data_IF_335070724469
#
_entry.id   IF_335070724469
#
_cell.length_a   1.000
_cell.length_b   1.000
_cell.length_c   1.000
_cell.angle_alpha   90.00
_cell.angle_beta   90.00
_cell.angle_gamma   90.00
#
_symmetry.space_group_name_H-M   'P 1'
#
loop_
_entity.id
_entity.type
_entity.pdbx_description
1 polymer ?
#
# COMPACT_ATOMS: atom_id res chain seq x y z
N UNK A 1 -7.66 -9.61 -7.65
CA UNK A 1 -8.03 -9.30 -5.96
C UNK A 1 -8.11 -7.73 -6.28
N UNK A 2 -9.74 -7.12 -5.65
CA UNK A 2 -9.29 -5.63 -5.24
C UNK A 2 -8.82 -5.80 -3.98
N UNK A 3 -8.51 -4.81 -4.13
CA UNK A 3 -7.87 -4.28 -3.46
C UNK A 3 -8.53 -2.70 -3.02
N UNK A 4 -9.21 -2.54 -2.03
CA UNK A 4 -9.72 -1.10 -1.94
C UNK A 4 -11.90 -1.07 -2.32
N UNK A 5 -11.80 -3.23 -2.31
CA UNK A 5 -13.83 -2.73 -2.51
C UNK A 5 -14.00 -3.27 -0.75
N UNK A 6 -14.04 -2.08 -0.64
CA UNK A 6 -15.51 -1.70 0.75
C UNK A 6 -16.20 -2.60 0.81
N UNK A 7 -16.60 -3.63 1.64
CA UNK A 7 -17.94 -4.78 1.56
C UNK A 7 -19.18 -3.50 1.44
N UNK A 8 -20.12 -3.32 0.51
CA UNK A 8 -20.81 -2.09 0.63
C UNK A 8 -22.03 -2.26 1.99
N UNK A 9 -22.18 -3.51 2.74
CA UNK A 9 -22.83 -3.93 3.94
C UNK A 9 -22.63 -3.74 5.06
N UNK A 10 -21.16 -3.92 5.37
CA UNK A 10 -20.39 -3.44 6.75
C UNK A 10 -20.62 -1.90 7.05
N UNK A 11 -20.60 -0.89 6.71
CA UNK A 11 -20.86 0.18 6.71
C UNK A 11 -22.22 1.00 6.91
N UNK A 12 -22.98 0.19 5.86
CA UNK A 12 -24.38 0.20 5.89
C UNK A 12 -25.68 0.09 7.36
N UNK A 13 -25.22 -0.53 8.41
CA UNK A 13 -25.32 -0.76 9.71
C UNK A 13 -25.31 -0.27 11.03
N UNK A 14 -24.08 1.16 10.70
CA UNK A 14 -23.93 1.82 11.92
C UNK A 14 -23.14 3.38 11.50
N UNK A 15 -22.65 3.51 10.48
CA UNK A 15 -21.75 5.10 10.35
C UNK A 15 -22.20 5.76 9.37
N UNK A 16 -22.02 7.07 10.11
CA UNK A 16 -22.88 8.38 9.23
C UNK A 16 -22.86 8.10 7.70
N UNK A 17 -24.34 8.25 7.05
CA UNK A 17 -24.03 8.00 5.48
C UNK A 17 -23.29 9.14 4.82
N UNK A 18 -22.54 8.17 3.86
CA UNK A 18 -21.52 8.49 3.20
C UNK A 18 -21.97 9.71 2.26
N UNK A 19 -21.12 11.08 2.02
CA UNK A 19 -21.63 11.83 0.96
C UNK A 19 -21.60 11.62 -0.65
N UNK A 20 -20.33 11.30 -0.31
CA UNK A 20 -19.42 10.69 -1.37
C UNK A 20 -18.79 9.50 -0.91
N UNK A 21 -18.20 9.50 -2.18
CA UNK A 21 -16.99 7.92 -2.02
C UNK A 21 -16.02 7.47 -3.29
N UNK A 22 -14.58 7.91 -2.64
CA UNK A 22 -13.38 6.99 -3.73
C UNK A 22 -12.92 5.67 -3.78
N UNK A 23 -13.43 4.96 -4.63
CA UNK A 23 -13.07 4.02 -4.58
C UNK A 23 -11.58 4.00 -5.46
N UNK A 24 -10.40 3.09 -5.57
CA UNK A 24 -9.31 2.85 -6.13
C UNK A 24 -9.43 1.12 -6.23
N UNK A 25 -8.75 0.88 -7.88
CA UNK A 25 -8.16 -0.42 -8.05
C UNK A 25 -6.94 -0.13 -8.48
N UNK A 26 -5.43 -1.12 -7.67
CA UNK A 26 -4.11 -0.69 -8.25
C UNK A 26 -4.00 -2.05 -8.80
N UNK A 27 -3.25 -2.09 -9.96
CA UNK A 27 -2.80 -3.55 -10.68
C UNK A 27 -1.46 -3.24 -11.43
N UNK A 28 -0.76 -4.58 -10.72
CA UNK A 28 0.47 -4.50 -11.45
C UNK A 28 1.09 -5.24 -12.21
N UNK A 29 2.22 -5.14 -13.48
CA UNK A 29 2.67 -6.08 -14.03
C UNK A 29 4.27 -5.76 -14.21
N UNK A 30 4.78 -6.98 -14.48
CA UNK A 30 6.14 -7.24 -14.39
C UNK A 30 6.61 -8.32 -15.64
N UNK A 31 7.76 -8.41 -16.09
CA UNK A 31 8.87 -9.48 -16.50
C UNK A 31 9.65 -9.41 -15.40
N UNK A 32 9.98 -10.66 -15.36
CA UNK A 32 10.77 -11.69 -14.14
C UNK A 32 11.64 -12.14 -15.06
N UNK A 33 13.04 -12.84 -14.35
CA UNK A 33 14.22 -13.09 -14.80
C UNK A 33 15.21 -13.88 -13.67
N UNK A 34 14.49 -14.85 -12.68
CA UNK A 34 14.63 -15.36 -11.97
C UNK A 34 16.07 -16.50 -12.18
N UNK A 35 17.49 -16.27 -11.27
CA UNK A 35 18.16 -17.27 -11.03
C UNK A 35 18.37 -17.68 -9.86
N UNK A 36 18.36 -18.97 -9.68
CA UNK A 36 18.52 -19.73 -8.09
C UNK A 36 19.35 -20.59 -7.94
N UNK A 37 19.87 -20.99 -7.16
CA UNK A 37 20.81 -21.98 -6.25
C UNK A 37 20.16 -22.42 -4.85
N UNK A 38 20.31 -23.60 -4.65
CA UNK A 38 20.66 -24.11 -3.21
C UNK A 38 21.55 -24.23 -2.50
N UNK A 39 22.09 -23.61 -1.53
CA UNK A 39 22.76 -23.63 -0.67
C UNK A 39 22.20 -24.54 0.77
N UNK A 40 23.14 -25.47 1.07
CA UNK A 40 23.35 -26.20 2.11
C UNK A 40 23.44 -25.37 3.36
N UNK A 41 23.23 -25.06 4.41
CA UNK A 41 23.42 -24.39 5.47
C UNK A 41 23.59 -25.53 6.59
N UNK A 42 24.54 -25.50 7.69
CA UNK A 42 24.76 -26.75 8.60
C UNK A 42 23.27 -27.47 8.85
N UNK A 43 22.40 -27.04 9.35
CA UNK A 43 21.03 -27.91 9.26
C UNK A 43 19.94 -27.70 8.39
N UNK A 44 20.10 -26.31 7.17
CA UNK A 44 19.43 -26.15 6.45
C UNK A 44 19.54 -26.04 5.05
N UNK A 45 18.88 -26.55 3.99
CA UNK A 45 18.91 -26.28 2.85
C UNK A 45 17.84 -24.77 2.03
N UNK A 46 18.85 -23.70 1.94
CA UNK A 46 17.89 -22.49 1.57
C UNK A 46 18.04 -22.52 0.17
N UNK A 47 17.14 -22.32 -0.60
CA UNK A 47 16.80 -21.59 -1.85
C UNK A 47 17.67 -20.09 -1.54
N UNK A 48 18.22 -20.03 -2.57
CA UNK A 48 18.66 -18.58 -3.02
C UNK A 48 18.20 -17.98 -4.43
N UNK A 49 17.24 -17.03 -4.45
CA UNK A 49 16.71 -16.49 -6.12
C UNK A 49 16.61 -15.16 -5.91
N UNK A 50 18.23 -14.95 -7.11
CA UNK A 50 18.10 -13.59 -7.47
C UNK A 50 17.10 -13.09 -8.10
N UNK A 51 16.45 -12.07 -8.64
CA UNK A 51 15.66 -11.72 -9.05
C UNK A 51 15.73 -10.32 -9.73
N UNK A 52 15.70 -10.46 -10.95
CA UNK A 52 15.50 -9.19 -12.33
C UNK A 52 14.58 -9.07 -12.58
N UNK A 53 14.08 -7.63 -12.04
CA UNK A 53 12.40 -7.36 -12.84
C UNK A 53 12.71 -6.70 -13.76
N UNK A 54 11.84 -6.83 -14.95
CA UNK A 54 11.84 -5.08 -15.94
C UNK A 54 10.33 -5.18 -16.12
N UNK A 55 10.12 -3.83 -16.52
CA UNK A 55 9.36 -2.90 -17.58
C UNK A 55 7.89 -3.11 -15.98
N UNK A 56 8.15 -2.87 -14.69
CA UNK A 56 7.29 -2.79 -13.73
C UNK A 56 6.55 -1.72 -13.77
N UNK A 57 5.00 -1.90 -13.83
CA UNK A 57 4.44 -1.14 -14.30
C UNK A 57 3.08 -1.41 -12.67
N UNK A 58 3.04 -0.21 -11.97
CA UNK A 58 1.71 0.04 -11.18
C UNK A 58 0.64 0.56 -11.79
N UNK A 59 -0.01 0.81 -12.13
CA UNK A 59 -1.65 1.23 -12.45
C UNK A 59 -2.10 1.47 -11.29
N UNK A 60 -3.12 2.75 -11.60
CA UNK A 60 -4.66 2.93 -10.34
C UNK A 60 -5.41 3.66 -11.03
N UNK A 61 -6.71 2.96 -11.21
CA UNK A 61 -7.96 3.36 -11.83
C UNK A 61 -8.55 4.21 -10.38
N UNK A 62 -9.68 5.13 -10.85
CA UNK A 62 -10.28 5.44 -9.92
C UNK A 62 -12.04 5.10 -10.06
N UNK A 63 -13.04 5.04 -9.67
CA UNK A 63 -14.10 5.33 -9.38
C UNK A 63 -14.70 6.24 -8.34
N UNK A 64 -14.97 7.72 -8.66
CA UNK A 64 -15.86 8.67 -7.56
C UNK A 64 -16.95 8.81 -7.86
N UNK A 65 -17.86 8.37 -6.85
CA UNK A 65 -19.50 8.20 -6.42
C UNK A 65 -20.08 9.32 -5.62
N UNK A 66 -20.37 9.88 -6.30
CA UNK A 66 -21.43 11.01 -5.15
C UNK A 66 -22.91 10.81 -4.71
N UNK A 67 -23.75 11.10 -4.10
CA UNK A 67 -24.77 10.46 -3.47
C UNK A 67 -26.03 11.67 -4.12
N UNK A 68 -25.07 12.80 -4.26
CA UNK A 68 -26.27 14.08 -4.97
C UNK A 68 -24.53 14.48 -5.76
N UNK A 69 -25.38 14.82 -7.12
CA UNK A 69 -24.41 15.21 -7.93
C UNK A 69 -24.08 17.05 -7.73
N UNK A 70 -22.78 17.09 -7.55
CA UNK A 70 -21.87 18.61 -7.25
C UNK A 70 -22.93 19.31 -8.00
N UNK A 71 -22.96 20.88 -8.11
CA UNK A 71 -23.23 21.66 -8.98
C UNK A 71 -22.23 21.65 -9.72
N UNK A 72 -22.58 22.07 -11.17
CA UNK A 72 -21.59 22.16 -12.24
C UNK A 72 -20.35 23.57 -12.52
N UNK A 73 -21.71 24.44 -11.85
CA UNK A 73 -20.91 26.07 -11.79
C UNK A 73 -19.60 26.08 -11.00
N UNK A 74 -19.59 25.09 -9.60
CA UNK A 74 -18.78 25.48 -8.92
C UNK A 74 -17.98 23.76 -8.65
N UNK A 75 -18.03 23.00 -9.60
CA UNK A 75 -18.01 21.83 -9.07
C UNK A 75 -16.58 21.51 -8.06
N UNK A 76 -15.50 22.06 -9.36
CA UNK A 76 -13.96 22.29 -8.58
C UNK A 76 -13.54 22.61 -7.50
N UNK A 77 -14.43 23.61 -7.01
CA UNK A 77 -14.32 24.29 -5.62
C UNK A 77 -15.31 23.69 -4.73
N UNK A 78 -16.38 22.56 -4.84
CA UNK A 78 -16.98 21.60 -4.40
C UNK A 78 -16.08 21.40 -2.91
N UNK A 79 -16.42 21.11 -1.74
CA UNK A 79 -15.17 20.96 -0.52
C UNK A 79 -15.07 19.24 -0.71
N UNK A 80 -16.47 18.46 -1.06
CA UNK A 80 -16.58 16.96 -1.21
C UNK A 80 -15.73 16.80 -2.42
N UNK A 81 -16.14 17.39 -3.86
CA UNK A 81 -15.44 17.02 -4.57
C UNK A 81 -13.28 17.09 -4.64
N UNK A 82 -13.18 18.01 -3.80
CA UNK A 82 -12.12 18.59 -3.46
C UNK A 82 -11.31 17.36 -2.42
N UNK A 83 -12.04 16.90 -1.06
CA UNK A 83 -12.06 15.83 -0.67
C UNK A 83 -11.75 14.38 -0.99
N UNK A 84 -13.18 14.55 -2.45
CA UNK A 84 -12.57 12.83 -3.32
C UNK A 84 -11.38 12.71 -4.17
N UNK A 85 -10.91 13.89 -4.83
CA UNK A 85 -9.94 14.51 -5.23
C UNK A 85 -8.38 13.88 -4.44
N UNK A 86 -8.32 14.20 -2.95
CA UNK A 86 -7.56 13.73 -2.47
C UNK A 86 -7.37 12.35 -2.00
N UNK A 87 -8.46 12.14 -1.88
CA UNK A 87 -8.21 9.93 -1.84
C UNK A 87 -7.42 9.69 -3.44
N UNK A 88 -8.09 10.53 -4.67
CA UNK A 88 -7.69 10.37 -5.71
C UNK A 88 -6.08 10.60 -5.70
N UNK A 89 -5.37 11.70 -5.09
CA UNK A 89 -3.98 12.24 -4.82
C UNK A 89 -3.30 11.04 -4.41
N UNK A 90 -3.92 10.53 -2.72
CA UNK A 90 -3.10 9.73 -2.53
C UNK A 90 -2.48 8.53 -3.29
N UNK A 91 -3.61 8.19 -3.78
CA UNK A 91 -3.45 6.41 -4.55
C UNK A 91 -2.76 6.52 -5.79
N UNK A 92 -2.53 7.85 -6.47
CA UNK A 92 -2.07 7.85 -7.45
C UNK A 92 -0.47 8.64 -7.52
N UNK A 93 -0.01 9.10 -6.09
CA UNK A 93 1.34 9.71 -5.87
C UNK A 93 2.25 8.50 -6.44
N UNK A 94 3.48 9.28 -6.75
CA UNK A 94 4.36 8.52 -7.71
C UNK A 94 4.96 7.94 -6.88
N UNK A 95 5.27 7.94 -5.39
CA UNK A 95 5.88 7.56 -4.20
C UNK A 95 5.23 5.95 -3.88
N UNK A 96 4.36 5.75 -4.04
CA UNK A 96 3.32 4.64 -3.84
C UNK A 96 4.11 3.48 -4.71
N UNK A 97 4.35 3.73 -5.79
CA UNK A 97 5.29 3.39 -7.04
C UNK A 97 6.85 3.26 -6.78
N UNK A 98 7.33 4.15 -6.60
CA UNK A 98 8.75 3.81 -5.68
C UNK A 98 9.30 2.79 -4.56
N UNK A 99 7.85 3.02 -3.79
CA UNK A 99 8.01 2.00 -2.74
C UNK A 99 8.27 0.73 -2.78
N UNK A 100 6.86 0.41 -3.87
CA UNK A 100 6.33 -1.12 -4.73
C UNK A 100 8.35 -1.52 -5.13
N UNK A 101 8.88 -0.45 -6.26
CA UNK A 101 9.69 -0.73 -6.85
C UNK A 101 11.00 -1.25 -6.00
N UNK A 102 11.28 -0.51 -4.74
CA UNK A 102 12.05 -0.91 -3.46
C UNK A 102 11.70 -2.24 -2.64
N UNK A 103 10.74 -2.48 -2.25
CA UNK A 103 10.22 -3.55 -2.08
C UNK A 103 10.28 -4.70 -2.61
N UNK A 104 10.24 -5.07 -3.37
CA UNK A 104 10.30 -6.13 -4.63
C UNK A 104 11.83 -6.44 -5.15
N UNK A 105 12.55 -4.88 -5.16
CA UNK A 105 13.84 -4.77 -5.32
C UNK A 105 14.98 -4.57 -4.70
N UNK A 106 14.98 -4.49 -3.28
CA UNK A 106 15.86 -4.81 -2.17
C UNK A 106 15.57 -5.49 -1.65
N UNK A 107 16.19 -6.68 -0.84
CA UNK A 107 17.55 -6.78 -1.67
C UNK A 107 17.99 -8.15 -3.11
N UNK A 108 16.68 -7.93 -3.61
CA UNK A 108 16.75 -8.75 -5.33
C UNK A 108 17.16 -9.81 -5.05
N UNK A 109 16.57 -10.80 -3.80
CA UNK A 109 17.37 -11.67 -3.28
C UNK A 109 16.31 -12.20 -2.56
N UNK A 110 15.67 -13.04 -2.83
CA UNK A 110 14.64 -14.35 -1.74
C UNK A 110 15.14 -15.32 -1.08
N UNK A 111 15.63 -15.12 0.15
CA UNK A 111 15.78 -16.26 0.93
C UNK A 111 14.53 -17.40 1.26
N UNK A 112 14.90 -18.74 0.90
CA UNK A 112 13.19 -19.33 1.85
C UNK A 112 14.16 -20.61 2.40
N UNK A 113 14.09 -21.08 3.26
CA UNK A 113 14.34 -22.05 3.70
C UNK A 113 13.38 -23.42 2.65
N UNK A 114 13.88 -24.37 2.62
CA UNK A 114 13.24 -25.25 2.00
C UNK A 114 13.25 -26.36 3.36
N UNK A 115 12.20 -27.40 3.12
CA UNK A 115 12.04 -28.83 3.79
C UNK A 115 12.49 -29.46 3.53
N UNK A 116 13.05 -31.06 3.45
CA UNK A 116 13.52 -31.85 2.86
C UNK A 116 13.17 -32.48 1.69
N UNK A 117 11.71 -32.39 1.59
CA UNK A 117 11.09 -33.02 0.77
C UNK A 117 10.80 -32.21 -0.15
N UNK A 118 10.97 -30.75 -0.44
CA UNK A 118 10.83 -29.74 -1.23
C UNK A 118 11.79 -30.39 -2.88
N UNK A 119 10.96 -30.02 -3.82
CA UNK A 119 11.46 -30.58 -5.26
C UNK A 119 11.33 -28.79 -5.64
N UNK A 120 12.74 -28.26 -5.87
CA UNK A 120 12.59 -26.93 -6.54
C UNK A 120 12.37 -27.22 -7.75
N UNK A 121 11.78 -26.82 -8.48
CA UNK A 121 11.98 -26.55 -9.61
C UNK A 121 11.56 -24.87 -10.34
N UNK A 122 11.45 -25.37 -11.69
CA UNK A 122 11.21 -23.70 -12.60
C UNK A 122 9.66 -23.24 -12.04
N UNK A 123 8.45 -24.08 -11.68
CA UNK A 123 7.45 -23.43 -11.56
C UNK A 123 7.50 -23.61 -9.85
N UNK A 124 8.52 -24.01 -8.96
CA UNK A 124 8.43 -23.43 -7.46
C UNK A 124 8.99 -22.34 -7.40
N UNK A 125 9.93 -21.73 -8.51
CA UNK A 125 10.39 -20.33 -8.41
C UNK A 125 9.77 -19.66 -8.68
N UNK A 126 9.03 -19.60 -9.84
CA UNK A 126 7.76 -19.01 -10.23
C UNK A 126 6.88 -18.25 -9.14
N UNK A 127 6.39 -19.90 -8.63
CA UNK A 127 5.20 -18.95 -7.34
C UNK A 127 5.96 -18.40 -6.63
N UNK A 128 7.18 -18.62 -6.04
CA UNK A 128 8.23 -18.12 -4.85
C UNK A 128 8.30 -16.26 -5.75
N UNK A 129 8.90 -16.49 -6.87
CA UNK A 129 8.64 -15.11 -7.12
C UNK A 129 6.87 -14.48 -7.23
N UNK A 130 6.67 -15.08 -7.47
CA UNK A 130 5.05 -14.36 -7.75
C UNK A 130 4.31 -13.81 -6.34
N UNK A 131 4.68 -14.93 -5.42
CA UNK A 131 4.69 -14.82 -3.68
C UNK A 131 4.97 -13.77 -3.31
N UNK A 132 6.06 -13.16 -3.46
CA UNK A 132 6.77 -11.90 -3.13
C UNK A 132 6.26 -10.99 -4.02
N UNK A 133 6.40 -10.88 -5.20
CA UNK A 133 5.66 -9.67 -5.67
C UNK A 133 4.51 -9.04 -5.07
N UNK A 134 3.80 -10.22 -5.44
CA UNK A 134 2.08 -10.30 -4.65
C UNK A 134 2.28 -9.40 -3.03
N UNK A 135 2.97 -10.24 -2.33
CA UNK A 135 3.21 -10.03 -0.80
C UNK A 135 3.93 -8.09 -0.81
N UNK A 136 4.90 -7.66 -1.76
CA UNK A 136 5.19 -6.31 -1.64
C UNK A 136 3.91 -5.49 -2.06
N UNK A 137 3.31 -5.40 -3.36
CA UNK A 137 1.90 -5.24 -4.06
C UNK A 137 0.83 -4.58 -2.71
N UNK A 138 0.60 -6.47 -2.22
CA UNK A 138 -0.26 -6.07 -0.80
C UNK A 138 0.19 -4.42 0.19
N UNK A 139 1.31 -4.90 1.03
CA UNK A 139 2.07 -3.88 1.73
C UNK A 139 1.91 -2.48 1.08
N UNK A 140 1.99 -2.13 -0.19
CA UNK A 140 1.79 -0.23 -0.90
C UNK A 140 0.59 -0.60 -1.15
N UNK A 141 -0.81 -0.91 -1.38
CA UNK A 141 -1.89 -0.93 -1.43
C UNK A 141 -2.24 -0.83 -0.41
N UNK A 142 -1.97 -1.70 1.00
CA UNK A 142 -2.63 -1.38 2.19
C UNK A 142 -2.00 0.39 2.63
N UNK A 143 -1.42 0.30 2.22
CA UNK A 143 -0.39 1.76 2.91
C UNK A 143 -1.86 2.90 1.99
N UNK A 144 -1.99 3.04 0.92
CA UNK A 144 -2.94 3.63 0.33
C UNK A 144 -4.07 3.58 1.13
N UNK A 145 -4.28 2.44 1.35
CA UNK A 145 -5.99 2.18 1.94
C UNK A 145 -6.26 2.50 3.84
N UNK A 146 -5.13 2.49 3.79
CA UNK A 146 -4.92 3.28 5.32
C UNK A 146 -4.81 4.81 5.47
N UNK A 147 -3.70 5.18 4.13
CA UNK A 147 -4.08 6.96 4.18
C UNK A 147 -5.19 7.42 3.52
N UNK A 148 -5.80 6.90 3.16
CA UNK A 148 -7.72 6.98 2.58
C UNK A 148 -8.29 6.70 4.06
N UNK A 149 -8.56 6.02 4.84
CA UNK A 149 -9.17 6.27 6.18
C UNK A 149 -8.55 6.74 6.97
N UNK A 150 -7.97 7.26 7.32
CA UNK A 150 -6.71 8.58 7.83
C UNK A 150 -7.16 9.85 7.52
N UNK A 151 -7.49 10.23 6.18
CA UNK A 151 -7.89 11.08 5.65
C UNK A 151 -9.20 11.49 5.39
N UNK A 152 -10.10 10.07 5.72
CA UNK A 152 -12.00 10.24 5.96
C UNK A 152 -12.11 10.79 7.77
N UNK A 153 -11.06 9.88 8.23
CA UNK A 153 -11.25 10.19 9.88
C UNK A 153 -10.63 11.43 10.11
N UNK A 154 -9.93 12.34 9.62
CA UNK A 154 -9.28 13.80 9.84
C UNK A 154 -10.32 14.68 9.50
N UNK A 155 -10.68 14.24 8.16
CA UNK A 155 -12.06 15.34 7.40
C UNK A 155 -13.24 15.18 7.85
N UNK A 156 -13.51 14.12 8.94
CA UNK A 156 -14.67 13.33 8.59
C UNK A 156 -15.56 13.33 7.89
N UNK A 157 -15.17 12.62 6.80
CA UNK A 157 -15.63 12.28 5.54
C UNK A 157 -15.54 13.63 4.63
N UNK A 158 -14.78 14.70 4.75
CA UNK A 158 -14.77 15.85 3.82
C UNK A 158 -15.92 17.05 4.24
N UNK A 159 -16.15 16.66 5.67
CA UNK A 159 -16.94 17.85 7.01
C UNK A 159 -16.08 18.61 6.99
N UNK A 160 -14.58 18.31 7.26
CA UNK A 160 -13.55 20.07 7.96
C UNK A 160 -12.24 19.56 6.81
N UNK A 161 -11.82 20.61 7.17
CA UNK A 161 -10.44 20.55 5.62
C UNK A 161 -9.22 19.90 6.05
N UNK A 162 -8.64 19.55 5.28
CA UNK A 162 -7.46 18.63 5.37
C UNK A 162 -6.72 18.94 6.02
N UNK A 163 -5.93 18.91 7.01
CA UNK A 163 -4.91 19.28 7.84
C UNK A 163 -3.80 19.18 6.75
N UNK A 164 -2.81 20.68 7.60
CA UNK A 164 -1.66 20.85 6.54
C UNK A 164 -0.59 20.02 6.70
N UNK A 165 -0.55 19.36 7.58
CA UNK A 165 0.60 18.25 7.91
C UNK A 165 0.23 17.00 7.50
N UNK A 166 -1.27 16.42 7.09
CA UNK A 166 -1.15 15.16 6.42
C UNK A 166 -1.21 15.27 5.15
N UNK A 167 -1.63 16.25 4.16
CA UNK A 167 -0.93 17.02 2.97
C UNK A 167 0.58 16.73 2.65
N UNK A 168 1.31 17.35 3.90
CA UNK A 168 3.01 17.21 3.67
C UNK A 168 3.44 15.41 3.80
N UNK A 169 2.59 14.87 4.57
CA UNK A 169 3.18 13.55 4.82
C UNK A 169 2.41 12.91 4.46
N UNK A 170 1.89 12.91 3.49
CA UNK A 170 0.40 12.15 2.68
C UNK A 170 1.28 10.41 2.34
N UNK A 171 2.25 10.22 2.33
CA UNK A 171 3.34 8.93 2.03
C UNK A 171 4.03 9.05 3.19
N UNK A 172 5.56 9.58 3.76
CA UNK A 172 6.32 9.89 4.64
C UNK A 172 5.85 8.53 5.58
N UNK A 173 6.30 7.87 6.07
CA UNK A 173 6.20 6.98 6.81
C UNK A 173 7.20 6.29 7.76
N UNK A 174 7.36 6.29 8.74
CA UNK A 174 8.66 5.44 9.44
C UNK A 174 8.76 4.26 8.86
N UNK A 175 10.24 3.95 8.33
CA UNK A 175 11.10 3.10 8.30
C UNK A 175 10.71 2.35 9.94
N UNK A 176 10.81 0.82 9.53
CA UNK A 176 10.40 -0.12 10.61
C UNK A 176 11.91 0.29 11.58
N UNK A 177 13.08 0.93 11.41
CA UNK A 177 14.29 1.11 11.95
C UNK A 177 13.78 2.66 13.01
N UNK A 178 12.29 3.10 12.98
CA UNK A 178 12.21 4.77 13.24
C UNK A 178 11.23 4.20 14.26
N UNK A 179 10.14 3.13 14.32
CA UNK A 179 9.38 2.51 15.21
C UNK A 179 9.87 2.74 16.76
N UNK A 180 11.21 2.53 17.07
CA UNK A 180 11.76 2.29 18.44
C UNK A 180 12.10 3.66 19.60
N UNK A 181 12.30 4.45 18.87
CA UNK A 181 12.62 5.93 19.37
C UNK A 181 12.20 6.85 19.92
N UNK A 182 10.76 6.50 19.77
CA UNK A 182 9.56 7.43 20.54
C UNK A 182 9.12 6.95 22.06
N UNK A 183 9.47 6.23 22.47
CA UNK A 183 9.22 6.15 23.73
C UNK A 183 10.53 6.15 25.04
N UNK A 184 10.98 7.37 25.09
CA UNK A 184 11.27 8.19 26.68
C UNK A 184 10.27 8.94 27.15
N UNK A 185 9.98 8.20 27.91
CA UNK A 185 9.26 9.71 29.01
C UNK A 185 10.41 10.14 29.82
N UNK A 186 10.40 10.89 29.85
CA UNK A 186 11.33 12.27 30.51
C UNK A 186 11.45 12.43 31.40
N UNK A 187 12.84 12.02 31.86
CA UNK A 187 12.73 12.16 33.21
C UNK A 187 14.05 13.17 33.76
N UNK A 188 12.98 14.45 34.23
CA UNK A 188 13.75 15.67 35.09
C UNK A 188 12.65 16.29 35.22
N UNK A 189 12.52 17.24 36.27
CA UNK A 189 13.31 17.24 37.55
C UNK A 189 11.92 18.25 38.73
N UNK A 190 12.94 17.74 39.85
CA UNK A 190 12.41 18.83 40.82
C UNK A 190 11.38 19.93 41.42
N UNK A 191 10.44 19.33 42.91
CA UNK A 191 10.95 20.49 43.78
C UNK A 191 10.86 19.13 45.04
#
# INVERSE_FOLDING_TARGET
MNYGDRDPDQERRSGPRVAAETRFKMEYNYRSSPRWQIQNRESDRVLIIRLRLRDVKLETTHEIWFRRKPKLENFWQDPLVQHELDHVRISSDPRLRKRFLELVGKPGKIELTLEPTDKVDAAFVRQAVQKHVANSFDQVSELASIRYRELDRLTRHGRSPVPAEFQRDILDLPTPENASHDASPDSSETK
#
